data_IF_717797586713
#
_entry.id   IF_717797586713
#
_cell.length_a   1.000
_cell.length_b   1.000
_cell.length_c   1.000
_cell.angle_alpha   90.00
_cell.angle_beta   90.00
_cell.angle_gamma   90.00
#
_symmetry.space_group_name_H-M   'P 1'
#
loop_
_entity.id
_entity.type
_entity.pdbx_description
1 polymer ?
#
# COMPACT_ATOMS: atom_id res chain seq x y z
N UNK A 1 -16.09 -0.01 -20.73
CA UNK A 1 -16.54 2.01 -19.76
C UNK A 1 -17.97 1.71 -19.52
N UNK A 2 -18.07 1.79 -17.93
CA UNK A 2 -19.48 2.32 -17.46
C UNK A 2 -20.43 3.47 -18.21
N UNK A 3 -21.92 3.01 -17.76
CA UNK A 3 -22.45 4.34 -18.04
C UNK A 3 -22.18 5.55 -17.81
N UNK A 4 -21.86 6.78 -18.67
CA UNK A 4 -21.37 8.02 -18.18
C UNK A 4 -22.42 8.97 -17.99
N UNK A 5 -22.62 9.42 -16.65
CA UNK A 5 -23.64 10.79 -16.75
C UNK A 5 -23.06 12.28 -16.84
N UNK A 6 -23.54 12.91 -17.28
CA UNK A 6 -23.26 14.24 -17.92
C UNK A 6 -23.91 14.87 -17.24
N UNK A 7 -23.46 15.94 -16.98
CA UNK A 7 -23.84 17.60 -16.35
C UNK A 7 -23.42 19.30 -17.17
N UNK A 8 -24.31 19.72 -17.88
CA UNK A 8 -23.32 21.03 -18.01
C UNK A 8 -24.05 22.07 -16.92
N UNK A 9 -23.06 23.07 -16.94
CA UNK A 9 -22.66 24.24 -16.40
C UNK A 9 -21.96 25.63 -16.98
N UNK A 10 -22.52 26.69 -17.21
CA UNK A 10 -22.06 27.81 -17.69
C UNK A 10 -21.72 28.95 -17.08
N UNK A 11 -20.31 29.11 -17.66
CA UNK A 11 -19.71 30.49 -16.90
C UNK A 11 -18.99 30.55 -18.24
N UNK A 12 -19.97 31.90 -18.91
CA UNK A 12 -19.17 32.87 -19.92
C UNK A 12 -17.78 33.48 -20.03
N UNK A 13 -16.92 33.22 -20.82
CA UNK A 13 -15.73 34.01 -20.54
C UNK A 13 -15.85 35.28 -20.96
N UNK A 14 -14.88 36.42 -20.14
CA UNK A 14 -15.18 37.80 -20.64
C UNK A 14 -14.00 38.38 -21.58
N UNK A 15 -13.34 36.83 -21.21
CA UNK A 15 -11.60 37.10 -22.54
C UNK A 15 -12.16 36.99 -24.06
N UNK A 16 -12.75 37.20 -24.73
CA UNK A 16 -13.37 36.29 -25.79
C UNK A 16 -14.83 37.13 -26.22
N UNK A 17 -15.28 37.86 -27.31
CA UNK A 17 -16.49 38.12 -27.83
C UNK A 17 -17.73 36.71 -27.68
N UNK A 18 -17.14 35.67 -27.67
CA UNK A 18 -18.37 34.80 -28.00
C UNK A 18 -18.48 33.90 -26.80
N UNK A 19 -17.34 34.64 -25.75
CA UNK A 19 -17.77 34.23 -24.28
C UNK A 19 -17.37 32.11 -23.84
N UNK A 20 -16.73 31.88 -25.21
CA UNK A 20 -16.57 30.65 -25.16
C UNK A 20 -15.34 30.07 -24.27
N UNK A 21 -15.59 28.58 -23.61
CA UNK A 21 -14.19 27.98 -23.38
C UNK A 21 -14.07 26.65 -23.96
N UNK A 22 -12.30 26.21 -23.61
CA UNK A 22 -11.89 25.35 -24.39
C UNK A 22 -12.49 24.38 -23.56
N UNK A 23 -12.94 22.71 -23.57
CA UNK A 23 -12.88 22.09 -23.32
C UNK A 23 -12.44 20.56 -23.66
N UNK A 24 -11.54 20.40 -24.51
CA UNK A 24 -11.02 19.51 -25.60
C UNK A 24 -10.34 18.64 -24.77
N UNK A 25 -9.33 18.84 -23.27
CA UNK A 25 -8.53 18.41 -22.49
C UNK A 25 -8.92 17.56 -21.20
N UNK A 26 -10.56 18.05 -21.16
CA UNK A 26 -11.32 17.62 -19.84
C UNK A 26 -11.36 16.45 -19.41
N UNK A 27 -12.05 15.56 -20.18
CA UNK A 27 -12.27 14.31 -20.36
C UNK A 27 -10.91 13.32 -20.17
N UNK A 28 -9.87 13.77 -20.57
CA UNK A 28 -8.49 12.91 -20.38
C UNK A 28 -7.72 13.27 -19.06
N UNK A 29 -7.96 14.32 -18.83
CA UNK A 29 -6.51 15.33 -17.19
C UNK A 29 -7.34 14.77 -15.94
N UNK A 30 -8.73 14.88 -16.20
CA UNK A 30 -9.68 14.43 -14.76
C UNK A 30 -10.61 13.14 -14.57
N UNK A 31 -10.74 12.08 -15.35
CA UNK A 31 -10.67 10.90 -14.59
C UNK A 31 -10.16 10.35 -14.51
N UNK A 32 -8.73 9.93 -14.33
CA UNK A 32 -7.58 9.25 -13.76
C UNK A 32 -7.57 9.69 -12.58
N UNK A 33 -7.49 11.00 -12.48
CA UNK A 33 -7.55 11.60 -10.70
C UNK A 33 -9.14 11.07 -10.26
N UNK A 34 -10.05 11.16 -10.58
CA UNK A 34 -11.08 10.76 -10.37
C UNK A 34 -11.37 9.69 -9.40
N UNK A 35 -10.86 8.50 -10.68
CA UNK A 35 -10.99 7.42 -10.43
C UNK A 35 -10.02 6.68 -8.81
N UNK A 36 -8.70 7.45 -9.30
CA UNK A 36 -7.66 6.76 -8.10
C UNK A 36 -8.03 7.47 -6.80
N UNK A 37 -8.66 8.63 -6.69
CA UNK A 37 -9.11 9.03 -5.52
C UNK A 37 -10.06 8.06 -4.56
N UNK A 38 -11.28 8.22 -5.94
CA UNK A 38 -12.12 6.29 -5.68
C UNK A 38 -11.64 5.63 -4.70
N UNK A 39 -10.40 5.25 -5.76
CA UNK A 39 -9.63 3.92 -5.18
C UNK A 39 -9.25 3.99 -3.79
N UNK A 40 -8.62 5.13 -3.27
CA UNK A 40 -7.87 5.22 -2.60
C UNK A 40 -8.80 5.69 -1.20
N UNK A 41 -9.96 6.41 -1.62
CA UNK A 41 -11.41 6.65 -0.60
C UNK A 41 -12.20 5.00 0.18
N UNK A 42 -12.27 4.15 -1.19
CA UNK A 42 -12.96 3.27 -0.60
C UNK A 42 -11.61 1.76 0.09
N UNK A 43 -10.11 2.40 0.13
CA UNK A 43 -9.32 1.64 1.17
C UNK A 43 -8.89 2.34 2.03
N UNK A 44 -9.42 3.50 2.45
CA UNK A 44 -8.91 4.19 3.49
C UNK A 44 -8.35 3.76 4.60
N UNK A 45 -9.41 2.48 5.43
CA UNK A 45 -9.45 2.05 6.14
C UNK A 45 -8.33 0.61 6.10
N UNK A 46 -7.71 0.77 4.98
CA UNK A 46 -6.40 0.38 5.18
C UNK A 46 -4.94 1.00 5.29
N UNK A 47 -5.76 1.77 4.85
CA UNK A 47 -4.32 3.12 4.85
C UNK A 47 -3.49 3.13 3.23
N UNK A 48 -4.32 2.71 2.52
CA UNK A 48 -3.34 2.79 1.22
C UNK A 48 -3.95 4.03 0.53
N UNK A 49 -2.61 4.38 0.24
CA UNK A 49 -2.13 5.86 -0.94
C UNK A 49 -1.48 5.79 -2.23
N UNK A 50 -2.35 6.35 -3.12
CA UNK A 50 -2.26 6.17 -4.42
C UNK A 50 -1.09 7.34 -5.31
N UNK A 51 -0.51 6.96 -5.60
CA UNK A 51 0.64 8.31 -6.04
C UNK A 51 0.32 8.34 -6.95
N UNK A 52 0.56 7.22 -7.97
CA UNK A 52 0.85 7.21 -9.27
C UNK A 52 -0.33 6.46 -9.90
N UNK A 53 -0.19 6.65 -11.40
CA UNK A 53 -1.48 6.08 -12.32
C UNK A 53 -0.59 5.10 -13.46
N UNK A 54 -1.21 4.37 -14.19
CA UNK A 54 -2.65 3.75 -14.20
C UNK A 54 -2.76 2.53 -12.21
N UNK A 55 -4.06 2.92 -12.19
CA UNK A 55 -4.06 1.83 -10.84
C UNK A 55 -4.31 0.16 -11.24
N UNK A 56 -3.54 -0.05 -11.56
CA UNK A 56 -3.84 -1.51 -11.99
C UNK A 56 -3.78 -2.38 -10.55
N UNK A 57 -4.85 -3.65 -10.98
CA UNK A 57 -4.49 -4.88 -9.74
C UNK A 57 -3.00 -5.19 -9.45
N UNK A 58 -1.95 -5.12 -10.00
CA UNK A 58 -1.27 -5.83 -9.60
C UNK A 58 -0.16 -4.82 -8.25
N UNK A 59 -0.17 -3.73 -9.27
CA UNK A 59 -0.21 -2.34 -8.12
C UNK A 59 -0.45 -1.80 -6.80
N UNK A 60 -2.03 -2.58 -6.95
CA UNK A 60 -3.09 -2.23 -5.84
C UNK A 60 -3.30 -4.07 -4.99
N UNK A 61 -2.87 -4.58 -5.18
CA UNK A 61 -2.17 -6.15 -4.62
C UNK A 61 -0.88 -5.70 -3.81
N UNK A 62 0.21 -5.28 -4.38
CA UNK A 62 1.63 -5.18 -3.58
C UNK A 62 1.04 -3.64 -3.10
N UNK A 63 0.45 -2.71 -2.96
CA UNK A 63 0.46 -1.96 -1.70
C UNK A 63 -0.74 -2.21 -0.65
N UNK A 64 -1.81 -2.96 -0.10
CA UNK A 64 -2.39 -4.33 0.25
C UNK A 64 -1.12 -4.78 1.05
N UNK A 65 -0.32 -5.63 0.67
CA UNK A 65 0.05 -6.66 0.98
C UNK A 65 1.55 -6.13 1.55
N UNK A 66 1.92 -4.81 1.42
CA UNK A 66 2.69 -3.86 2.15
C UNK A 66 2.28 -3.39 3.37
N UNK A 67 0.94 -3.36 3.84
CA UNK A 67 0.18 -2.66 4.70
C UNK A 67 -0.03 -4.12 5.60
N UNK A 68 0.26 -5.43 5.22
CA UNK A 68 -0.19 -6.13 6.45
C UNK A 68 0.71 -6.57 7.30
N UNK A 69 0.41 -6.91 8.59
CA UNK A 69 1.17 -6.90 10.11
C UNK A 69 1.69 -8.16 9.72
N UNK A 70 3.30 -8.00 9.31
CA UNK A 70 4.42 -9.43 9.78
C UNK A 70 3.52 -10.44 10.67
N UNK A 71 2.58 -11.16 10.36
CA UNK A 71 2.50 -12.59 10.99
C UNK A 71 3.71 -12.66 11.32
N UNK A 72 3.93 -12.98 12.60
CA UNK A 72 5.65 -13.33 13.22
C UNK A 72 5.65 -14.47 12.32
N UNK A 73 6.89 -14.80 12.11
CA UNK A 73 7.80 -15.84 12.09
C UNK A 73 7.91 -16.43 13.26
N UNK A 74 6.95 -17.41 13.72
CA UNK A 74 7.50 -17.62 15.27
C UNK A 74 8.88 -18.08 14.92
N UNK A 75 9.47 -17.60 15.98
CA UNK A 75 10.78 -17.61 16.52
C UNK A 75 10.85 -19.19 16.62
N UNK A 76 11.84 -20.01 16.16
CA UNK A 76 11.76 -20.98 16.39
C UNK A 76 12.82 -21.13 17.52
N UNK A 77 12.39 -21.61 18.74
CA UNK A 77 12.84 -21.47 19.82
C UNK A 77 13.64 -22.59 20.05
N UNK A 78 14.82 -22.44 19.68
CA UNK A 78 15.59 -23.29 20.26
C UNK A 78 15.71 -24.63 21.10
N UNK A 79 15.67 -25.64 20.97
CA UNK A 79 14.82 -26.55 22.24
C UNK A 79 16.37 -27.19 22.99
N UNK A 80 16.86 -26.67 24.07
CA UNK A 80 17.79 -26.57 24.61
C UNK A 80 17.72 -28.39 24.85
N UNK A 81 19.09 -28.80 23.76
CA UNK A 81 19.13 -30.81 24.58
C UNK A 81 19.34 -30.48 25.71
N UNK A 82 18.81 -30.92 26.55
CA UNK A 82 19.15 -31.47 27.80
C UNK A 82 19.58 -33.04 28.10
N UNK A 83 21.18 -33.11 27.96
CA UNK A 83 21.53 -34.66 27.92
C UNK A 83 22.29 -34.50 28.87
N UNK A 84 22.04 -35.77 30.02
CA UNK A 84 22.22 -35.88 30.88
C UNK A 84 23.45 -37.25 30.78
N UNK A 85 24.43 -37.15 31.81
CA UNK A 85 25.10 -38.27 31.65
C UNK A 85 26.74 -37.62 31.99
N UNK A 86 27.21 -38.71 33.40
CA UNK A 86 28.84 -38.30 33.42
C UNK A 86 29.41 -38.01 34.82
N UNK A 87 29.10 -38.76 35.87
CA UNK A 87 29.93 -38.46 36.92
C UNK A 87 30.94 -39.30 36.57
N UNK A 88 32.07 -38.84 37.08
CA UNK A 88 33.35 -39.60 37.80
C UNK A 88 34.40 -38.43 37.99
N UNK A 89 35.33 -37.92 38.79
CA UNK A 89 36.68 -38.18 39.19
C UNK A 89 37.55 -36.88 38.94
N UNK A 90 37.67 -36.12 40.01
CA UNK A 90 38.88 -35.26 40.41
C UNK A 90 40.29 -35.89 41.31
N UNK A 91 40.95 -35.83 40.78
CA UNK A 91 42.27 -35.97 41.50
C UNK A 91 42.93 -34.62 42.04
N UNK A 92 43.87 -34.51 43.08
CA UNK A 92 44.23 -33.08 43.61
C UNK A 92 45.60 -33.09 42.75
N UNK A 93 46.01 -31.57 42.49
CA UNK A 93 47.16 -31.44 42.79
C UNK A 93 47.22 -29.76 43.32
N UNK A 94 48.00 -30.10 44.50
CA UNK A 94 48.65 -29.36 45.17
C UNK A 94 49.58 -28.23 44.71
N UNK A 95 49.72 -27.28 44.52
CA UNK A 95 51.19 -26.26 44.08
C UNK A 95 51.64 -25.78 45.42
N UNK A 96 52.30 -24.97 45.76
CA UNK A 96 52.94 -24.34 46.69
C UNK A 96 52.57 -22.89 47.49
#
# INVERSE_FOLDING_TARGET
MPPIETVHMEFASPRNPLGVKGLGEGGAISPPAAIAGAVEDALDPLGVRITEVPVTAPRLFALLRAREPRRGRASGRRRGRSGIGGSLHRPPVRAP
#
